data_IF_076413668229
#
_entry.id   IF_076413668229
#
_cell.length_a   1.000
_cell.length_b   1.000
_cell.length_c   1.000
_cell.angle_alpha   90.00
_cell.angle_beta   90.00
_cell.angle_gamma   90.00
#
_symmetry.space_group_name_H-M   'P 1'
#
loop_
_entity.id
_entity.type
_entity.pdbx_description
1 polymer ?
#
# COMPACT_ATOMS: atom_id res chain seq x y z
N UNK A 1 -34.89 2.86 0.18
CA UNK A 1 -33.48 2.50 0.05
C UNK A 1 -33.64 1.36 1.20
N UNK A 2 -34.06 0.48 1.64
CA UNK A 2 -33.26 0.00 3.40
C UNK A 2 -33.17 -1.21 3.64
N UNK A 3 -32.29 -2.16 2.07
CA UNK A 3 -31.49 -3.51 2.11
C UNK A 3 -30.52 -3.32 0.77
N UNK A 4 -30.22 -2.38 0.78
CA UNK A 4 -29.27 -2.12 0.06
C UNK A 4 -27.40 -2.58 0.16
N UNK A 5 -27.75 -2.19 1.29
CA UNK A 5 -26.18 -3.08 1.91
C UNK A 5 -26.55 -3.69 3.40
N UNK A 6 -25.76 -4.52 3.37
CA UNK A 6 -25.08 -5.54 5.11
C UNK A 6 -24.12 -5.60 5.69
N UNK A 7 -24.17 -4.91 6.77
CA UNK A 7 -22.72 -4.84 7.51
C UNK A 7 -22.37 -6.64 7.36
N UNK A 8 -21.05 -6.65 7.03
CA UNK A 8 -20.56 -7.95 7.08
C UNK A 8 -19.93 -8.36 8.34
N UNK A 9 -20.42 -9.50 9.27
CA UNK A 9 -20.17 -10.09 10.45
C UNK A 9 -18.89 -10.44 10.15
N UNK A 10 -18.03 -9.81 11.11
CA UNK A 10 -16.63 -10.22 11.80
C UNK A 10 -16.08 -11.71 11.92
N UNK A 11 -17.55 -12.43 12.85
CA UNK A 11 -17.10 -13.98 13.01
C UNK A 11 -17.13 -14.88 11.41
N UNK A 12 -18.12 -14.32 10.93
CA UNK A 12 -18.00 -15.22 9.86
C UNK A 12 -17.14 -14.72 8.64
N UNK A 13 -16.79 -13.61 8.75
CA UNK A 13 -15.31 -13.33 7.73
C UNK A 13 -13.80 -14.50 8.53
N UNK A 14 -14.10 -14.15 9.39
CA UNK A 14 -12.58 -15.05 10.09
C UNK A 14 -12.80 -16.77 10.14
N UNK A 15 -14.18 -16.92 10.27
CA UNK A 15 -14.58 -18.60 9.84
C UNK A 15 -14.52 -18.97 8.06
N UNK A 16 -14.49 -17.70 7.46
CA UNK A 16 -14.68 -18.06 5.79
C UNK A 16 -12.95 -17.90 5.63
N UNK A 17 -12.18 -17.18 6.64
CA UNK A 17 -10.73 -16.98 6.11
C UNK A 17 -9.93 -18.37 6.42
N UNK A 18 -10.36 -18.83 7.79
CA UNK A 18 -9.74 -20.16 8.24
C UNK A 18 -10.15 -21.35 6.99
N UNK A 19 -11.46 -21.45 6.54
CA UNK A 19 -11.96 -22.29 5.65
C UNK A 19 -11.15 -22.19 4.38
N UNK A 20 -10.92 -21.16 3.84
CA UNK A 20 -9.72 -20.66 3.11
C UNK A 20 -8.29 -21.64 2.99
N UNK A 21 -8.24 -20.74 4.21
CA UNK A 21 -6.85 -21.40 4.83
C UNK A 21 -6.58 -22.72 4.64
N UNK A 22 -7.89 -23.87 5.04
CA UNK A 22 -7.56 -25.02 5.15
C UNK A 22 -7.94 -25.85 4.14
N UNK A 23 -8.18 -25.03 2.78
CA UNK A 23 -7.94 -25.55 1.65
C UNK A 23 -7.17 -25.84 0.87
N UNK A 24 -6.76 -27.26 0.10
CA UNK A 24 -6.19 -27.94 0.28
C UNK A 24 -5.30 -27.67 -1.77
N UNK A 25 -6.06 -27.14 -2.73
CA UNK A 25 -5.85 -27.23 -3.75
C UNK A 25 -6.05 -24.83 -4.30
N UNK A 26 -5.27 -24.32 -5.20
CA UNK A 26 -5.87 -23.26 -5.28
C UNK A 26 -7.12 -22.75 -6.36
N UNK A 27 -7.30 -24.02 -6.13
CA UNK A 27 -8.82 -24.01 -7.30
C UNK A 27 -10.42 -23.99 -6.48
N UNK A 28 -10.33 -24.70 -5.58
CA UNK A 28 -11.16 -25.00 -4.23
C UNK A 28 -10.91 -23.19 -3.66
N UNK A 29 -9.52 -22.79 -3.79
CA UNK A 29 -9.31 -21.53 -2.87
C UNK A 29 -10.08 -20.31 -3.93
N UNK A 30 -10.41 -20.34 -5.17
CA UNK A 30 -10.45 -19.36 -5.98
C UNK A 30 -11.63 -19.75 -6.15
N UNK A 31 -12.78 -20.84 -6.04
CA UNK A 31 -13.99 -21.05 -5.75
C UNK A 31 -14.66 -20.38 -4.52
N UNK A 32 -13.92 -20.66 -3.59
CA UNK A 32 -13.92 -20.34 -2.05
C UNK A 32 -14.38 -18.81 -1.90
N UNK A 33 -13.42 -18.25 -2.88
CA UNK A 33 -13.03 -16.59 -3.19
C UNK A 33 -14.50 -15.94 -3.41
N UNK A 34 -15.03 -16.80 -4.93
CA UNK A 34 -15.69 -16.41 -5.69
C UNK A 34 -17.01 -16.30 -4.79
N UNK A 35 -17.45 -17.22 -4.13
CA UNK A 35 -18.25 -17.62 -3.22
C UNK A 35 -18.19 -16.66 -1.78
N UNK A 36 -17.44 -16.19 -1.30
CA UNK A 36 -17.49 -15.73 0.14
C UNK A 36 -16.41 -14.16 0.07
N UNK A 37 -15.46 -13.82 -0.87
CA UNK A 37 -15.21 -12.72 -1.70
C UNK A 37 -13.57 -12.55 -0.37
N UNK A 38 -13.54 -13.77 0.49
CA UNK A 38 -12.64 -13.74 1.70
C UNK A 38 -11.30 -14.64 1.19
N UNK A 39 -10.17 -13.70 1.81
CA UNK A 39 -8.68 -14.78 2.01
C UNK A 39 -8.40 -14.88 3.28
N UNK A 40 -7.72 -15.61 3.41
CA UNK A 40 -6.69 -15.49 5.02
C UNK A 40 -5.38 -14.42 4.80
N UNK A 41 -5.50 -13.97 6.15
CA UNK A 41 -4.36 -13.09 6.13
C UNK A 41 -3.99 -13.07 7.70
N UNK A 42 -2.35 -13.18 8.08
CA UNK A 42 -1.65 -13.51 9.25
C UNK A 42 -2.57 -12.23 10.30
N UNK A 43 -2.86 -11.03 10.20
CA UNK A 43 -3.38 -10.16 11.00
C UNK A 43 -5.09 -10.86 11.84
N UNK A 44 -5.40 -11.23 10.75
CA UNK A 44 -6.59 -12.15 11.49
C UNK A 44 -6.61 -13.25 12.80
N UNK A 45 -5.30 -13.41 12.98
CA UNK A 45 -4.69 -13.61 14.09
C UNK A 45 -4.94 -13.07 15.50
N UNK A 46 -4.70 -11.86 14.77
CA UNK A 46 -5.22 -10.80 16.16
C UNK A 46 -6.04 -10.62 16.70
N UNK A 47 -6.74 -11.06 17.93
CA UNK A 47 -8.07 -10.88 18.91
C UNK A 47 -8.67 -9.67 18.74
N UNK A 48 -7.81 -8.39 18.88
CA UNK A 48 -8.58 -6.66 18.49
C UNK A 48 -8.32 -6.69 16.98
N UNK A 49 -7.99 -7.09 16.08
CA UNK A 49 -8.38 -6.78 14.75
C UNK A 49 -9.58 -7.06 13.80
N UNK A 50 -10.52 -5.84 13.86
CA UNK A 50 -11.55 -5.76 12.73
C UNK A 50 -11.25 -5.93 11.59
N UNK A 51 -11.28 -6.48 10.63
CA UNK A 51 -10.75 -6.00 9.01
C UNK A 51 -11.97 -5.44 8.64
N UNK A 52 -13.21 -5.78 8.94
CA UNK A 52 -14.03 -4.94 8.55
C UNK A 52 -14.38 -3.49 8.89
N UNK A 53 -14.02 -3.22 9.85
CA UNK A 53 -14.01 -1.67 11.11
C UNK A 53 -12.36 -1.15 10.34
N UNK A 54 -11.44 -1.94 10.39
CA UNK A 54 -10.18 -1.31 10.46
C UNK A 54 -9.41 -1.40 9.14
N UNK A 55 -10.46 -0.93 8.22
CA UNK A 55 -10.08 -1.21 6.75
C UNK A 55 -9.22 0.61 6.65
N UNK A 56 -8.24 0.41 6.22
CA UNK A 56 -7.53 1.92 5.81
C UNK A 56 -7.79 1.48 4.14
N UNK A 57 -8.39 3.11 3.93
CA UNK A 57 -8.25 3.60 2.78
C UNK A 57 -6.73 4.22 2.32
N UNK A 58 -6.20 3.17 1.60
CA UNK A 58 -5.02 3.81 1.49
C UNK A 58 -4.53 5.14 0.25
N UNK A 59 -4.05 6.28 0.88
CA UNK A 59 -3.95 7.38 -0.51
C UNK A 59 -3.66 7.44 -1.22
N UNK A 60 -1.98 6.62 -1.29
CA UNK A 60 -1.62 6.71 -2.47
C UNK A 60 -2.45 5.57 -3.88
N UNK A 61 -3.10 4.63 -3.60
CA UNK A 61 -3.22 3.70 -4.38
C UNK A 61 -4.73 4.39 -4.88
N UNK A 62 -5.49 5.36 -3.54
CA UNK A 62 -6.94 5.70 -3.75
C UNK A 62 -6.98 6.82 -4.27
N UNK A 63 -6.45 7.80 -3.68
CA UNK A 63 -6.56 9.27 -4.30
C UNK A 63 -4.86 9.68 -5.62
N UNK A 64 -3.81 9.21 -5.17
CA UNK A 64 -2.93 9.48 -5.70
C UNK A 64 -2.87 9.42 -7.44
N UNK A 65 -2.60 7.57 -7.09
CA UNK A 65 -2.25 6.95 -8.14
C UNK A 65 -4.12 6.40 -9.08
N UNK A 66 -5.15 6.31 -7.79
CA UNK A 66 -6.42 6.22 -8.60
C UNK A 66 -7.26 7.16 -8.94
N UNK A 67 -7.86 8.19 -8.66
CA UNK A 67 -8.42 9.18 -8.95
C UNK A 67 -7.65 10.34 -9.61
N UNK A 68 -6.54 10.67 -9.06
CA UNK A 68 -5.94 11.61 -9.61
C UNK A 68 -5.36 11.49 -11.45
N UNK A 69 -4.85 10.12 -11.77
CA UNK A 69 -4.61 9.43 -12.87
C UNK A 69 -5.95 9.25 -14.17
N UNK A 70 -7.07 9.28 -13.01
CA UNK A 70 -8.27 8.84 -13.81
C UNK A 70 -8.86 10.03 -14.05
N UNK A 71 -9.21 11.23 -13.53
CA UNK A 71 -9.70 11.99 -13.32
C UNK A 71 -8.74 12.86 -14.63
N UNK A 72 -7.44 12.85 -14.75
CA UNK A 72 -6.79 13.44 -15.71
C UNK A 72 -6.61 12.65 -16.95
N UNK A 73 -6.58 11.32 -16.69
CA UNK A 73 -6.71 10.52 -18.00
C UNK A 73 -7.90 10.32 -19.22
N UNK A 74 -8.76 9.97 -17.86
CA UNK A 74 -10.28 9.43 -18.69
C UNK A 74 -11.25 10.52 -19.00
N UNK A 75 -11.19 11.23 -17.57
CA UNK A 75 -12.14 12.57 -17.72
C UNK A 75 -11.66 13.93 -18.74
N UNK A 76 -10.30 14.16 -18.44
CA UNK A 76 -9.36 15.39 -19.00
C UNK A 76 -8.70 15.27 -20.50
N UNK A 77 -8.25 13.91 -20.96
CA UNK A 77 -7.85 13.63 -21.64
C UNK A 77 -8.87 13.04 -23.08
N UNK A 78 -9.12 12.12 -22.41
CA UNK A 78 -10.37 11.21 -23.43
C UNK A 78 -11.38 11.81 -23.35
N UNK A 79 -11.78 12.79 -22.76
CA UNK A 79 -13.44 13.34 -22.79
C UNK A 79 -13.95 14.13 -24.09
N UNK A 80 -13.44 13.51 -25.27
CA UNK A 80 -14.00 13.96 -26.75
C UNK A 80 -15.55 14.44 -27.10
N UNK A 81 -15.94 14.67 -26.39
CA UNK A 81 -17.60 15.02 -26.72
C UNK A 81 -17.81 15.64 -25.06
N UNK A 82 -18.59 17.17 -26.15
CA UNK A 82 -19.06 18.08 -25.16
C UNK A 82 -18.05 19.69 -25.18
N UNK A 83 -18.81 21.03 -25.07
CA UNK A 83 -17.90 22.52 -25.76
C UNK A 83 -16.68 22.52 -24.71
N UNK A 84 -15.64 22.96 -25.55
CA UNK A 84 -14.24 23.55 -24.93
C UNK A 84 -14.32 24.22 -23.80
N UNK A 85 -15.24 25.40 -23.65
CA UNK A 85 -15.14 26.04 -22.73
C UNK A 85 -16.20 25.32 -21.12
N UNK A 86 -17.32 24.81 -21.32
CA UNK A 86 -17.79 23.99 -19.70
C UNK A 86 -16.56 23.08 -19.38
N UNK A 87 -15.92 22.43 -20.19
CA UNK A 87 -14.51 21.42 -19.79
C UNK A 87 -13.39 22.38 -19.31
N UNK A 88 -13.27 23.81 -19.28
CA UNK A 88 -12.30 24.38 -19.14
C UNK A 88 -12.71 25.32 -17.82
N UNK A 89 -14.02 25.68 -17.70
CA UNK A 89 -14.41 25.93 -16.21
C UNK A 89 -14.57 24.58 -15.32
N UNK A 90 -15.35 23.46 -15.43
CA UNK A 90 -15.02 22.46 -14.83
C UNK A 90 -14.08 21.65 -14.43
N UNK A 91 -13.17 21.76 -15.20
CA UNK A 91 -12.23 21.61 -15.04
C UNK A 91 -11.01 22.13 -14.02
N UNK A 92 -10.80 23.41 -14.04
CA UNK A 92 -10.43 24.34 -13.54
C UNK A 92 -11.05 24.42 -12.29
N UNK A 93 -12.29 23.98 -11.69
CA UNK A 93 -12.92 24.17 -10.68
C UNK A 93 -12.50 22.95 -10.08
N UNK A 94 -13.04 21.60 -10.45
CA UNK A 94 -12.57 20.33 -10.07
C UNK A 94 -11.18 19.79 -9.63
N UNK A 95 -10.17 20.37 -10.30
CA UNK A 95 -8.99 20.58 -10.17
C UNK A 95 -8.39 21.31 -9.17
N UNK A 96 -9.04 22.66 -9.15
CA UNK A 96 -8.43 23.45 -8.12
C UNK A 96 -9.39 22.94 -6.53
N UNK A 97 -10.59 22.36 -6.77
CA UNK A 97 -10.89 21.36 -5.29
C UNK A 97 -10.00 20.44 -4.50
N UNK A 98 -9.82 19.73 -5.86
CA UNK A 98 -8.73 18.24 -5.83
C UNK A 98 -7.08 18.51 -5.44
N UNK A 99 -6.73 19.48 -6.26
CA UNK A 99 -5.19 20.03 -5.60
C UNK A 99 -5.54 20.54 -4.42
N UNK A 100 -6.14 21.46 -4.32
CA UNK A 100 -6.64 21.93 -2.64
C UNK A 100 -6.58 21.05 -1.87
N UNK A 101 -7.52 19.31 -1.68
CA UNK A 101 -7.90 18.72 -1.10
C UNK A 101 -6.32 17.92 -0.84
N UNK A 102 -5.58 17.77 -2.07
CA UNK A 102 -4.40 17.13 -1.73
C UNK A 102 -3.20 17.66 -1.17
N UNK A 103 -3.05 18.68 -1.29
CA UNK A 103 -1.91 20.20 -0.97
C UNK A 103 -2.65 19.71 0.77
N UNK A 104 -3.62 20.24 1.54
CA UNK A 104 -3.92 19.64 2.71
C UNK A 104 -3.45 18.46 2.94
N UNK A 105 -4.46 17.21 2.71
CA UNK A 105 -3.78 16.46 2.65
C UNK A 105 -1.93 15.66 3.30
N UNK A 106 -1.25 16.26 2.44
CA UNK A 106 0.12 15.66 2.56
C UNK A 106 0.95 16.65 3.74
N UNK A 107 0.15 17.24 4.13
CA UNK A 107 0.80 18.31 4.90
C UNK A 107 1.30 17.55 6.61
N UNK A 108 2.19 18.03 7.05
CA UNK A 108 3.18 17.38 8.14
C UNK A 108 2.11 17.20 9.69
N UNK A 109 1.56 18.28 10.06
CA UNK A 109 0.33 18.86 10.58
C UNK A 109 -0.51 19.12 10.24
N UNK A 110 -1.75 18.42 10.65
CA UNK A 110 -3.26 18.70 9.81
C UNK A 110 -4.01 19.16 11.30
N UNK A 111 -4.44 20.19 10.95
CA UNK A 111 -5.57 20.58 11.90
C UNK A 111 -6.58 19.85 11.62
N UNK A 112 -8.24 19.81 12.89
CA UNK A 112 -9.42 19.08 12.25
C UNK A 112 -10.16 20.20 11.38
N UNK A 113 -9.15 21.67 11.02
CA UNK A 113 -10.32 22.53 9.79
C UNK A 113 -9.84 22.20 8.65
N UNK A 114 -8.51 21.82 8.51
CA UNK A 114 -7.87 21.22 7.46
C UNK A 114 -8.19 19.97 7.12
N UNK A 115 -8.00 19.39 7.71
CA UNK A 115 -8.95 17.79 7.22
C UNK A 115 -10.48 17.99 6.70
N UNK A 116 -11.34 18.73 7.62
CA UNK A 116 -12.72 19.20 7.01
C UNK A 116 -12.55 19.89 5.64
N UNK A 117 -11.76 20.81 5.49
CA UNK A 117 -11.90 21.35 4.18
C UNK A 117 -11.26 20.56 2.98
N UNK A 118 -10.02 19.55 3.43
CA UNK A 118 -9.92 18.48 2.52
C UNK A 118 -11.36 17.74 1.89
N UNK A 119 -12.32 17.05 3.52
CA UNK A 119 -13.10 16.27 3.00
C UNK A 119 -14.31 17.07 1.82
N UNK A 120 -14.33 18.13 2.37
CA UNK A 120 -15.39 19.27 1.80
C UNK A 120 -15.16 19.24 0.23
N UNK A 121 -13.89 19.33 0.15
CA UNK A 121 -13.27 19.62 -1.46
C UNK A 121 -13.37 18.15 -2.34
N UNK A 122 -13.05 16.99 -1.92
CA UNK A 122 -13.28 15.86 -2.22
C UNK A 122 -14.68 15.55 -2.53
N UNK A 123 -15.58 16.11 -1.47
CA UNK A 123 -17.23 16.17 -1.91
C UNK A 123 -17.60 16.69 -2.97
N UNK A 124 -16.93 18.30 -2.92
CA UNK A 124 -17.49 18.92 -4.50
C UNK A 124 -16.80 18.27 -5.60
N UNK A 125 -15.51 17.55 -5.80
CA UNK A 125 -14.92 17.05 -6.95
C UNK A 125 -16.06 16.14 -7.15
N UNK A 126 -16.51 15.26 -6.14
CA UNK A 126 -17.52 14.28 -6.16
C UNK A 126 -18.63 14.44 -7.21
N UNK A 127 -19.33 15.16 -6.03
CA UNK A 127 -20.84 15.65 -6.80
C UNK A 127 -20.57 16.92 -8.30
N UNK A 128 -19.45 17.68 -8.41
CA UNK A 128 -19.48 17.94 -9.63
C UNK A 128 -19.24 17.27 -11.02
N UNK A 129 -18.52 15.75 -10.69
CA UNK A 129 -18.02 14.64 -11.68
C UNK A 129 -19.79 14.18 -11.49
N UNK A 130 -20.85 13.67 -10.89
CA UNK A 130 -22.01 13.53 -10.91
C UNK A 130 -22.85 13.80 -11.38
N UNK A 131 -22.55 15.24 -11.24
CA UNK A 131 -23.39 16.28 -12.33
C UNK A 131 -23.31 16.48 -13.58
N UNK A 132 -22.11 16.20 -13.97
CA UNK A 132 -21.23 16.96 -15.29
C UNK A 132 -21.53 15.65 -15.79
N UNK A 133 -21.31 14.18 -15.57
CA UNK A 133 -21.08 13.11 -16.23
C UNK A 133 -21.70 11.99 -15.91
N UNK A 134 -22.65 12.25 -14.86
CA UNK A 134 -23.27 11.13 -14.34
C UNK A 134 -22.94 10.07 -13.36
N UNK A 135 -24.07 9.80 -12.87
CA UNK A 135 -23.62 8.66 -11.24
C UNK A 135 -22.59 7.91 -12.03
N UNK A 136 -23.00 6.94 -12.98
CA UNK A 136 -22.07 6.09 -13.57
C UNK A 136 -20.77 6.16 -13.30
N UNK A 137 -20.20 7.71 -13.88
CA UNK A 137 -19.05 7.90 -13.41
C UNK A 137 -18.22 7.81 -11.78
N UNK A 138 -19.12 7.77 -11.27
CA UNK A 138 -18.77 7.44 -9.16
C UNK A 138 -18.01 6.54 -9.28
N UNK A 139 -16.71 6.29 -9.48
CA UNK A 139 -15.96 5.11 -8.88
C UNK A 139 -15.93 4.85 -7.59
N UNK A 140 -15.78 3.27 -7.21
CA UNK A 140 -15.76 2.79 -5.79
C UNK A 140 -14.56 3.83 -5.34
N UNK A 141 -13.44 4.07 -6.24
CA UNK A 141 -12.41 4.88 -5.33
C UNK A 141 -12.57 6.24 -4.92
N UNK A 142 -13.21 6.81 -6.05
CA UNK A 142 -13.86 8.34 -5.51
C UNK A 142 -14.93 8.04 -4.77
N UNK A 143 -15.80 7.17 -4.45
CA UNK A 143 -16.72 6.92 -2.83
C UNK A 143 -15.19 7.04 -1.91
N UNK A 144 -14.54 6.00 -1.64
CA UNK A 144 -13.62 5.51 -0.76
C UNK A 144 -12.61 6.90 -0.75
N UNK A 145 -12.59 7.64 -0.90
CA UNK A 145 -11.63 8.93 -0.94
C UNK A 145 -12.66 9.59 0.27
N UNK A 146 -13.91 9.66 -0.11
CA UNK A 146 -14.55 10.23 0.76
C UNK A 146 -14.29 10.16 2.44
N UNK A 147 -13.83 8.71 2.50
CA UNK A 147 -13.91 8.27 4.26
C UNK A 147 -12.31 8.35 4.30
N UNK A 148 -11.07 9.20 4.18
CA UNK A 148 -9.65 9.67 4.10
C UNK A 148 -9.85 10.63 5.61
N UNK A 149 -11.16 11.15 6.13
CA UNK A 149 -11.11 12.03 7.14
C UNK A 149 -11.03 11.09 8.30
N UNK A 150 -12.18 9.88 8.10
CA UNK A 150 -12.56 8.70 9.36
C UNK A 150 -11.19 8.39 8.96
N UNK A 151 -10.36 7.94 8.31
CA UNK A 151 -9.13 6.89 8.05
C UNK A 151 -8.09 7.93 8.98
N UNK A 152 -7.70 9.10 8.74
CA UNK A 152 -7.25 10.59 9.22
C UNK A 152 -7.07 10.52 11.15
N UNK A 153 -9.01 10.05 11.22
CA UNK A 153 -8.99 9.99 13.24
C UNK A 153 -8.87 9.39 13.31
N UNK A 154 -8.98 7.53 12.86
CA UNK A 154 -8.57 6.41 13.55
C UNK A 154 -7.05 6.27 13.48
N UNK A 155 -5.76 6.78 12.10
CA UNK A 155 -4.80 6.62 11.80
C UNK A 155 -3.89 7.33 12.01
N UNK A 156 -4.15 8.65 12.29
CA UNK A 156 -3.25 9.65 12.04
C UNK A 156 -2.97 10.22 10.84
N UNK A 157 -1.97 11.49 10.88
CA UNK A 157 -1.87 11.68 9.11
C UNK A 157 -1.58 10.98 7.95
N UNK A 158 -1.99 10.80 6.89
CA UNK A 158 -1.90 9.82 5.99
C UNK A 158 -0.26 9.01 5.74
N UNK A 159 0.46 10.05 5.80
CA UNK A 159 1.74 10.02 5.66
C UNK A 159 2.23 8.37 6.60
N UNK A 160 1.62 8.30 7.80
CA UNK A 160 1.83 7.09 8.45
C UNK A 160 1.56 6.13 8.39
N UNK A 161 0.32 5.63 6.54
CA UNK A 161 -0.09 4.20 6.32
C UNK A 161 -0.56 4.79 5.09
N UNK A 162 0.10 5.27 4.59
CA UNK A 162 0.41 5.71 2.88
C UNK A 162 1.46 4.61 2.38
N UNK A 163 0.91 4.28 1.10
CA UNK A 163 1.78 2.60 0.76
C UNK A 163 3.33 3.37 0.09
N UNK A 164 3.51 4.27 -0.34
CA UNK A 164 4.99 4.97 -0.71
C UNK A 164 6.12 4.34 0.06
N UNK A 165 6.10 4.53 1.07
CA UNK A 165 7.22 3.84 1.88
C UNK A 165 7.23 2.19 1.62
N UNK A 166 6.11 1.10 2.16
CA UNK A 166 6.01 0.32 1.22
C UNK A 166 6.74 -0.21 -0.04
N UNK A 167 6.22 0.70 -1.11
CA UNK A 167 6.49 0.21 -1.97
C UNK A 167 8.23 0.56 -2.70
N UNK A 168 8.84 1.74 -1.57
CA UNK A 168 9.95 1.70 -1.85
C UNK A 168 10.88 0.35 -1.33
N UNK A 169 10.28 0.11 -0.31
CA UNK A 169 11.03 -0.50 0.62
C UNK A 169 10.42 -2.25 -0.46
N UNK A 170 9.71 -2.49 -0.75
CA UNK A 170 9.28 -3.44 -2.12
C UNK A 170 10.72 -3.59 -3.13
N UNK A 171 10.81 -1.97 -3.89
CA UNK A 171 11.73 -1.78 -4.83
C UNK A 171 13.18 -2.18 -3.75
N UNK A 172 14.11 -1.61 -2.88
CA UNK A 172 14.90 -2.38 -1.87
C UNK A 172 15.19 -3.92 -2.33
N UNK A 173 13.98 -4.33 -1.39
CA UNK A 173 14.30 -5.73 -1.43
C UNK A 173 13.94 -6.69 -3.11
N UNK A 174 13.51 -6.07 -3.77
CA UNK A 174 13.63 -6.40 -4.98
C UNK A 174 14.79 -6.69 -5.78
N UNK A 175 16.07 -5.68 -5.17
CA UNK A 175 17.23 -5.52 -5.64
C UNK A 175 17.99 -6.47 -5.40
N UNK A 176 17.79 -7.11 -4.24
CA UNK A 176 18.25 -8.37 -3.93
C UNK A 176 18.56 -9.63 -5.15
N UNK A 177 20.06 -9.96 -5.06
CA UNK A 177 19.65 -10.94 -6.09
C UNK A 177 18.93 -12.22 -5.24
N UNK A 178 17.90 -12.83 -6.16
CA UNK A 178 17.14 -13.42 -5.07
C UNK A 178 17.22 -15.16 -6.26
N UNK A 179 17.04 -16.45 -6.14
CA UNK A 179 16.78 -17.28 -6.96
C UNK A 179 15.17 -17.49 -7.21
N UNK A 180 14.43 -16.69 -7.03
CA UNK A 180 12.74 -17.06 -7.08
C UNK A 180 12.31 -18.11 -6.31
N UNK A 181 12.89 -18.78 -5.92
CA UNK A 181 12.60 -20.24 -5.28
C UNK A 181 12.10 -20.49 -4.00
N UNK A 182 13.50 -19.82 -2.64
CA UNK A 182 13.49 -19.10 -1.60
C UNK A 182 13.75 -18.24 -1.33
N UNK A 183 12.63 -17.25 -1.30
CA UNK A 183 13.01 -15.60 -1.19
C UNK A 183 13.48 -15.09 0.25
N UNK A 184 12.36 -15.91 0.78
CA UNK A 184 12.59 -15.60 2.25
C UNK A 184 13.57 -16.01 2.86
N UNK A 185 14.06 -17.30 2.63
CA UNK A 185 15.48 -17.85 3.31
C UNK A 185 16.16 -16.93 2.66
N UNK A 186 16.43 -16.53 2.02
CA UNK A 186 17.44 -16.11 1.68
C UNK A 186 17.78 -14.22 1.54
N UNK A 187 16.73 -13.46 1.29
CA UNK A 187 16.44 -12.44 1.94
C UNK A 187 17.38 -11.94 3.58
N UNK A 188 16.23 -13.19 4.21
CA UNK A 188 16.85 -13.00 5.84
C UNK A 188 18.29 -13.45 6.13
N UNK A 189 18.83 -14.31 5.08
CA UNK A 189 20.48 -13.93 5.35
C UNK A 189 21.47 -13.04 5.16
N UNK A 190 20.83 -12.58 3.95
CA UNK A 190 21.42 -11.48 3.48
C UNK A 190 21.39 -10.14 4.71
N UNK A 191 20.31 -10.38 5.25
CA UNK A 191 19.84 -9.00 6.54
C UNK A 191 21.19 -9.65 7.31
N UNK A 192 20.99 -10.85 7.60
CA UNK A 192 21.46 -11.48 8.94
C UNK A 192 22.73 -11.34 8.30
N UNK A 193 23.67 -11.54 7.40
CA UNK A 193 25.22 -11.06 6.95
C UNK A 193 25.70 -9.62 6.99
N UNK A 194 24.40 -8.99 6.46
CA UNK A 194 25.07 -7.34 6.01
C UNK A 194 24.93 -7.08 8.07
N UNK A 195 23.67 -7.18 8.83
CA UNK A 195 24.11 -7.16 10.16
C UNK A 195 25.39 -7.18 11.14
N UNK A 196 25.34 -8.94 10.88
CA UNK A 196 26.70 -8.87 11.25
C UNK A 196 27.96 -8.47 11.17
N UNK A 197 28.01 -7.72 9.54
CA UNK A 197 28.87 -6.83 9.03
C UNK A 197 29.36 -5.60 9.47
N UNK A 198 28.21 -4.86 9.38
CA UNK A 198 27.68 -3.27 10.45
C UNK A 198 28.23 -4.03 11.89
N UNK A 199 27.84 -4.67 12.59
CA UNK A 199 28.08 -5.14 13.79
C UNK A 199 29.66 -4.73 14.01
N UNK A 200 30.40 -5.98 13.32
CA UNK A 200 31.93 -5.89 12.88
C UNK A 200 32.53 -4.49 13.29
N UNK A 201 31.95 -4.02 11.77
CA UNK A 201 32.15 -2.84 11.28
C UNK A 201 32.32 -1.48 12.19
N UNK A 202 31.19 -1.20 13.37
CA UNK A 202 31.10 -0.54 14.06
C UNK A 202 31.80 -0.69 15.29
N UNK A 203 32.43 -1.85 15.69
CA UNK A 203 33.47 -1.93 16.73
C UNK A 203 34.78 -1.89 16.78
N UNK A 204 34.97 -1.90 14.94
CA UNK A 204 36.04 -1.32 14.52
C UNK A 204 36.52 -0.30 13.65
N UNK A 205 35.64 0.40 13.83
CA UNK A 205 35.96 2.41 13.30
C UNK A 205 37.19 2.77 13.43
N UNK A 206 37.88 2.54 14.19
CA UNK A 206 39.21 3.47 14.63
C UNK A 206 40.48 2.70 14.02
N UNK A 207 40.28 1.44 13.51
CA UNK A 207 41.40 0.35 12.67
C UNK A 207 41.26 1.04 11.49
N UNK A 208 42.69 1.66 11.03
CA UNK A 208 42.95 1.93 10.29
C UNK A 208 43.35 1.28 8.66
N UNK A 209 43.84 0.37 9.50
CA UNK A 209 44.23 -1.25 8.35
C UNK A 209 42.96 -1.46 7.77
N UNK A 210 41.72 -2.13 8.51
CA UNK A 210 40.69 -2.10 8.17
C UNK A 210 39.41 -1.34 7.33
N UNK A 211 39.72 0.17 7.65
CA UNK A 211 38.83 0.87 6.87
C UNK A 211 40.14 0.92 5.17
N UNK A 212 41.25 1.19 5.47
CA UNK A 212 41.91 1.24 4.16
C UNK A 212 41.53 -0.05 3.56
N UNK A 213 41.53 -1.54 3.92
CA UNK A 213 41.16 -2.23 3.42
C UNK A 213 39.80 -2.83 2.45
N UNK A 214 38.62 -2.61 3.57
CA UNK A 214 37.63 -2.07 2.78
C UNK A 214 37.02 -1.73 1.56
N UNK A 215 38.12 -0.41 1.54
CA UNK A 215 38.01 0.35 -0.09
C UNK A 215 38.75 -0.75 -1.38
N UNK A 216 38.93 -1.60 -0.60
CA UNK A 216 39.44 -3.01 -1.87
C UNK A 216 38.61 -3.96 -2.14
N UNK A 217 37.61 -3.67 -1.13
CA UNK A 217 36.76 -5.01 -1.61
C UNK A 217 35.41 -4.12 -2.17
N UNK A 218 35.51 -3.90 -3.70
CA UNK A 218 35.12 -3.38 -4.65
C UNK A 218 33.37 -4.78 -4.65
N UNK A 219 32.09 -3.67 -4.33
CA UNK A 219 31.01 -4.76 -4.35
C UNK A 219 31.11 -5.33 -5.54
N UNK A 220 30.89 -6.91 -5.23
CA UNK A 220 31.29 -7.72 -6.87
C UNK A 220 29.57 -7.64 -7.40
N UNK A 221 29.71 -7.68 -8.33
CA UNK A 221 28.55 -7.67 -9.07
C UNK A 221 27.88 -9.24 -9.42
N UNK A 222 26.73 -9.29 -8.53
CA UNK A 222 26.61 -10.36 -8.19
C UNK A 222 25.77 -10.89 -9.35
N UNK A 223 26.55 -11.41 -10.43
CA UNK A 223 26.08 -12.80 -11.57
C UNK A 223 25.76 -13.91 -11.01
N UNK A 224 24.45 -14.63 -10.53
CA UNK A 224 24.05 -15.33 -10.11
C UNK A 224 23.14 -15.93 -8.98
N UNK A 225 22.62 -16.54 -9.15
CA UNK A 225 21.37 -16.87 -8.16
C UNK A 225 21.61 -17.73 -6.74
N UNK A 226 21.02 -17.16 -6.07
CA UNK A 226 21.37 -17.98 -4.48
C UNK A 226 21.09 -19.02 -4.03
N UNK A 227 21.00 -20.05 -5.26
CA UNK A 227 20.64 -21.36 -5.11
C UNK A 227 22.27 -22.29 -4.34
N UNK A 228 23.06 -21.54 -3.63
CA UNK A 228 23.81 -21.76 -2.68
C UNK A 228 23.47 -22.10 -1.33
N UNK A 229 22.18 -21.72 -1.18
CA UNK A 229 21.03 -21.10 0.24
C UNK A 229 20.42 -22.17 0.49
N UNK A 230 20.12 -23.07 -0.51
CA UNK A 230 18.49 -24.04 0.02
C UNK A 230 18.32 -24.87 0.91
N UNK A 231 19.54 -24.85 1.85
CA UNK A 231 19.42 -25.54 3.16
C UNK A 231 19.13 -24.55 3.88
N UNK A 232 18.79 -24.01 4.68
CA UNK A 232 18.54 -23.31 6.32
C UNK A 232 18.31 -24.41 7.51
N UNK A 233 19.40 -24.83 7.65
CA UNK A 233 19.41 -25.52 9.02
C UNK A 233 18.79 -24.69 10.12
N UNK A 234 18.05 -24.67 11.00
CA UNK A 234 17.14 -24.41 12.46
C UNK A 234 18.72 -23.81 13.11
N UNK A 235 19.58 -24.80 13.31
CA UNK A 235 20.45 -24.85 14.05
C UNK A 235 21.78 -23.51 13.84
N UNK A 236 21.82 -23.17 12.53
CA UNK A 236 22.63 -22.23 11.98
C UNK A 236 22.25 -20.73 12.08
N UNK A 237 21.09 -20.48 12.26
CA UNK A 237 20.38 -19.65 13.44
C UNK A 237 20.72 -19.20 14.73
N UNK A 238 20.92 -20.74 15.50
CA UNK A 238 21.77 -20.40 16.65
C UNK A 238 23.35 -20.26 16.54
N UNK A 239 24.19 -19.86 15.63
CA UNK A 239 25.09 -19.42 15.60
C UNK A 239 25.57 -18.16 15.31
N UNK A 240 24.48 -17.55 15.26
CA UNK A 240 24.62 -16.17 14.74
C UNK A 240 24.31 -15.04 16.41
N UNK A 241 24.31 -16.53 17.38
CA UNK A 241 24.04 -15.71 19.36
C UNK A 241 25.33 -15.05 19.35
#
# INVERSE_FOLDING_TARGET
MENWFTVRDVKEHKRNAAIWKQQNTEEDRRQHISETHVRWSEMLRLPYYDLIRHLVVDPMHNLFLGIAQWIIKKLWIEGNKISKADLEIMERKAKGNFVRACSLLVCRIIDNNMITEAHKRLLKVALLIEEHYGPEKITPNLHLCLHIRECYQDYSPLYSFWCFSFERMNSVLGSFPNSHRQIEPELLRIIMQNWRLDNILSCQLNNEKLTEGLKLLKPRSTTGTLSAYDKLDYNELFRFR
#
